data_IF_056989228416
#
_entry.id   IF_056989228416
#
_cell.length_a   1.000
_cell.length_b   1.000
_cell.length_c   1.000
_cell.angle_alpha   90.00
_cell.angle_beta   90.00
_cell.angle_gamma   90.00
#
_symmetry.space_group_name_H-M   'P 1'
#
loop_
_entity.id
_entity.type
_entity.pdbx_description
1 polymer ?
#
# COMPACT_ATOMS: atom_id res chain seq x y z
N UNK A 1 6.62 -12.55 19.71
CA UNK A 1 7.38 -12.01 19.57
C UNK A 1 6.76 -10.71 17.89
N UNK A 2 6.76 -9.65 18.30
CA UNK A 2 6.57 -9.06 17.11
C UNK A 2 7.46 -9.14 16.57
N UNK A 3 7.37 -9.09 14.86
CA UNK A 3 8.12 -9.52 13.75
C UNK A 3 9.09 -8.30 13.46
N UNK A 4 10.08 -8.08 12.86
CA UNK A 4 11.06 -7.26 12.96
C UNK A 4 10.63 -5.83 11.99
N UNK A 5 9.61 -6.48 11.10
CA UNK A 5 9.14 -5.04 10.44
C UNK A 5 7.94 -4.21 11.39
N UNK A 6 7.14 -5.38 11.83
CA UNK A 6 6.30 -4.03 12.99
C UNK A 6 7.33 -3.35 14.01
N UNK A 7 8.63 -3.83 14.59
CA UNK A 7 9.14 -2.89 15.29
C UNK A 7 9.83 -1.85 14.37
N UNK A 8 10.43 -1.92 13.59
CA UNK A 8 10.58 -1.18 12.55
C UNK A 8 9.91 0.38 12.26
N UNK A 9 8.19 -0.54 11.91
CA UNK A 9 7.39 0.93 12.05
C UNK A 9 6.86 1.65 13.11
N UNK A 10 7.01 0.69 14.33
CA UNK A 10 6.74 1.37 15.65
C UNK A 10 7.27 2.53 16.02
N UNK A 11 8.98 2.78 15.31
CA UNK A 11 10.14 3.59 15.41
C UNK A 11 10.27 4.49 14.57
N UNK A 12 9.17 4.67 13.31
CA UNK A 12 8.91 5.67 12.99
C UNK A 12 7.75 6.73 13.84
N UNK A 13 8.16 8.22 13.35
CA UNK A 13 6.96 8.69 13.68
C UNK A 13 5.81 8.42 13.42
N UNK A 14 4.65 9.42 14.47
CA UNK A 14 3.58 8.97 14.51
C UNK A 14 2.62 9.56 12.83
N UNK A 15 2.98 10.43 12.51
CA UNK A 15 2.61 11.27 11.47
C UNK A 15 3.38 10.06 9.72
N UNK A 16 4.71 9.41 9.51
CA UNK A 16 4.52 8.81 8.86
C UNK A 16 4.08 7.16 9.66
N UNK A 17 4.13 6.94 10.53
CA UNK A 17 3.11 5.46 10.81
C UNK A 17 1.60 5.93 10.15
N UNK A 18 1.13 6.53 10.26
CA UNK A 18 -0.48 6.95 9.61
C UNK A 18 -0.39 6.86 7.92
N UNK A 19 1.01 7.51 7.71
CA UNK A 19 0.99 8.03 6.49
C UNK A 19 1.40 6.42 5.65
N UNK A 20 2.32 5.44 5.98
CA UNK A 20 2.55 3.74 5.87
C UNK A 20 1.67 3.20 5.62
N UNK A 21 0.36 3.43 6.19
CA UNK A 21 -1.07 2.58 6.72
C UNK A 21 -2.46 3.70 5.25
N UNK A 22 -1.91 4.12 5.08
CA UNK A 22 -3.08 5.80 4.34
C UNK A 22 -2.20 4.93 2.95
N UNK A 23 -1.03 5.17 3.08
CA UNK A 23 -0.19 4.42 1.70
C UNK A 23 -1.00 2.89 0.88
N UNK A 24 -0.81 2.08 2.41
CA UNK A 24 -0.81 0.61 2.16
C UNK A 24 -2.29 0.21 2.04
N UNK A 25 -3.41 1.40 2.39
CA UNK A 25 -4.48 1.05 1.66
C UNK A 25 -5.30 1.35 0.33
N UNK A 26 -4.45 1.98 0.18
CA UNK A 26 -4.76 3.08 -1.51
C UNK A 26 -4.35 1.92 -2.52
N UNK A 27 -5.24 1.83 -3.18
CA UNK A 27 -5.23 0.89 -4.31
C UNK A 27 -3.89 1.08 -5.64
N UNK A 28 -3.92 2.32 -5.37
CA UNK A 28 -2.65 2.82 -6.37
C UNK A 28 -1.10 3.40 -6.35
N UNK A 29 -1.35 2.86 -5.04
CA UNK A 29 0.15 2.89 -4.22
C UNK A 29 0.94 1.59 -4.28
N UNK A 30 1.99 1.70 -5.02
CA UNK A 30 2.95 0.94 -5.86
C UNK A 30 3.44 0.60 -4.23
N UNK A 31 3.83 -0.95 -3.76
CA UNK A 31 4.89 -0.96 -2.30
C UNK A 31 6.13 -0.64 -2.56
N UNK A 32 6.83 -0.34 -3.94
CA UNK A 32 8.48 0.45 -3.78
C UNK A 32 7.85 1.88 -3.84
N UNK A 33 6.96 2.90 -3.64
CA UNK A 33 6.95 3.94 -3.12
C UNK A 33 6.98 3.56 -1.82
N UNK A 34 6.17 2.71 -0.65
CA UNK A 34 6.61 2.60 0.68
C UNK A 34 8.02 2.73 1.22
N UNK A 35 8.40 1.61 0.39
CA UNK A 35 10.08 1.20 0.47
C UNK A 35 11.03 2.00 0.03
N UNK A 36 10.79 2.97 -0.57
CA UNK A 36 11.56 4.36 -0.99
C UNK A 36 11.41 5.10 -0.14
N UNK A 37 10.27 5.47 0.42
CA UNK A 37 9.89 6.48 1.57
C UNK A 37 10.19 6.17 2.96
N UNK A 38 10.09 4.81 3.23
CA UNK A 38 10.21 4.58 4.71
C UNK A 38 10.87 3.12 4.93
N UNK A 39 11.55 2.49 3.82
CA UNK A 39 12.23 1.34 3.76
C UNK A 39 11.69 0.11 4.59
N UNK A 40 10.06 0.15 4.33
CA UNK A 40 9.33 -0.72 4.91
C UNK A 40 8.69 -1.61 2.77
N UNK A 41 9.61 -2.55 2.78
CA UNK A 41 9.36 -3.27 1.37
C UNK A 41 7.91 -3.79 1.34
N UNK A 42 7.51 -4.55 0.47
CA UNK A 42 5.80 -5.85 0.52
C UNK A 42 6.07 -6.24 1.21
N UNK A 43 7.08 -7.43 1.83
CA UNK A 43 6.57 -8.51 2.96
C UNK A 43 6.93 -7.66 4.71
N UNK A 44 7.05 -6.42 4.83
CA UNK A 44 7.14 -5.39 5.94
C UNK A 44 5.88 -5.14 5.93
N UNK A 45 5.44 -4.75 4.68
CA UNK A 45 4.36 -3.89 4.87
C UNK A 45 2.74 -4.62 5.05
N UNK A 46 3.26 -5.99 4.36
CA UNK A 46 1.74 -6.90 5.01
C UNK A 46 1.98 -7.00 6.38
N UNK A 47 3.13 -7.71 7.05
CA UNK A 47 3.09 -7.91 8.38
C UNK A 47 2.52 -6.47 9.51
N UNK A 48 2.83 -5.35 8.95
CA UNK A 48 2.29 -4.60 9.55
C UNK A 48 0.74 -3.91 9.57
N UNK A 49 0.28 -4.05 7.89
CA UNK A 49 -1.03 -4.62 7.89
C UNK A 49 -1.32 -5.40 8.66
N UNK A 50 -1.19 -6.49 8.75
CA UNK A 50 -1.76 -8.08 9.68
C UNK A 50 -1.70 -7.56 10.99
N UNK A 51 -0.71 -6.80 11.27
CA UNK A 51 -0.98 -6.20 12.94
C UNK A 51 -2.16 -5.22 13.53
N UNK A 52 -2.01 -3.89 12.61
CA UNK A 52 -2.96 -3.10 12.62
C UNK A 52 -4.49 -3.11 12.18
N UNK A 53 -4.76 -4.30 11.56
CA UNK A 53 -6.16 -4.73 10.72
C UNK A 53 -6.96 -5.83 12.00
N UNK A 54 -7.94 -5.70 12.07
CA UNK A 54 -8.36 -6.80 12.35
C UNK A 54 -8.33 -8.28 11.20
N UNK A 55 -8.39 -9.44 11.51
CA UNK A 55 -8.12 -10.76 10.81
C UNK A 55 -9.56 -10.39 9.50
N UNK A 56 -10.23 -10.16 9.84
CA UNK A 56 -11.40 -9.52 8.65
C UNK A 56 -11.07 -8.86 7.46
N UNK A 57 -10.68 -7.82 7.85
CA UNK A 57 -10.47 -6.24 7.14
C UNK A 57 -9.25 -6.81 6.33
N UNK A 58 -8.13 -7.54 7.17
CA UNK A 58 -6.80 -7.83 6.59
C UNK A 58 -6.82 -9.02 5.25
N UNK A 59 -7.53 -10.07 5.52
CA UNK A 59 -8.21 -11.02 4.01
C UNK A 59 -8.55 -10.08 3.45
N UNK A 60 -9.51 -9.29 3.55
CA UNK A 60 -10.00 -8.31 2.37
C UNK A 60 -9.26 -7.38 1.54
N UNK A 61 -8.69 -6.75 2.27
CA UNK A 61 -7.20 -5.88 2.00
C UNK A 61 -6.48 -6.86 0.90
N UNK A 62 -5.68 -8.02 1.61
CA UNK A 62 -5.07 -9.03 1.36
C UNK A 62 -5.52 -9.49 -0.28
N UNK A 63 -6.75 -9.77 -0.36
CA UNK A 63 -7.36 -10.26 -2.02
C UNK A 63 -7.11 -8.93 -2.06
N UNK A 64 -7.16 -7.76 -1.86
CA UNK A 64 -7.69 -6.32 -3.40
C UNK A 64 -5.93 -6.23 -3.57
N UNK A 65 -4.98 -6.62 -3.08
CA UNK A 65 -4.10 -6.18 -2.79
C UNK A 65 -3.01 -7.45 -3.90
N UNK A 66 -3.64 -8.44 -3.29
CA UNK A 66 -2.88 -9.62 -4.09
C UNK A 66 -3.40 -10.07 -5.68
N UNK A 67 -4.72 -9.30 -5.67
CA UNK A 67 -4.73 -9.77 -7.35
C UNK A 67 -4.91 -8.57 -8.08
N UNK A 68 -3.68 -7.60 -8.10
CA UNK A 68 -3.70 -5.98 -8.76
C UNK A 68 -2.48 -6.22 -9.56
N UNK A 69 -2.38 -7.10 -10.50
CA UNK A 69 -1.09 -6.77 -11.49
C UNK A 69 -0.35 -5.75 -11.70
N UNK A 70 -1.28 -4.83 -11.84
CA UNK A 70 -0.90 -3.13 -11.96
C UNK A 70 0.03 -2.39 -10.85
N UNK A 71 0.12 -3.55 -9.69
CA UNK A 71 0.66 -2.78 -8.47
C UNK A 71 2.38 -2.75 -9.17
N UNK A 72 2.78 -3.75 -9.59
CA UNK A 72 4.64 -3.24 -10.12
C UNK A 72 4.71 -1.83 -11.12
N UNK A 73 5.50 -0.99 -10.65
CA UNK A 73 5.83 -0.35 -12.12
C UNK A 73 5.87 -0.14 -12.87
N UNK A 74 6.70 -1.64 -12.97
CA UNK A 74 6.98 -1.91 -14.64
C UNK A 74 5.35 -2.84 -15.29
N UNK A 75 4.58 -2.97 -14.47
CA UNK A 75 3.37 -3.33 -14.92
C UNK A 75 2.05 -2.56 -16.08
N UNK A 76 2.43 -1.35 -15.64
CA UNK A 76 1.78 0.04 -15.70
C UNK A 76 2.04 0.53 -16.83
N UNK A 77 0.86 0.54 -17.75
CA UNK A 77 0.59 1.11 -18.71
C UNK A 77 0.95 2.30 -18.66
N UNK A 78 1.54 3.04 -19.27
CA UNK A 78 1.62 4.81 -19.72
C UNK A 78 0.09 5.62 -19.46
N UNK A 79 -0.97 4.70 -20.27
CA UNK A 79 -2.06 5.61 -20.28
C UNK A 79 -2.44 5.17 -18.81
N UNK A 80 -2.50 4.14 -18.16
CA UNK A 80 -3.03 4.79 -16.89
C UNK A 80 -2.32 6.45 -15.98
N UNK A 81 -2.21 6.95 -16.91
CA UNK A 81 -1.58 8.54 -16.30
C UNK A 81 -2.98 9.86 -15.82
N UNK A 82 -4.19 9.02 -16.25
CA UNK A 82 -4.76 9.75 -16.23
C UNK A 82 -6.00 10.30 -14.77
N UNK A 83 -5.97 10.54 -13.83
CA UNK A 83 -6.56 10.77 -12.39
C UNK A 83 -7.79 10.79 -13.28
N UNK A 84 -8.13 10.85 -13.94
CA UNK A 84 -10.01 10.74 -14.65
C UNK A 84 -10.17 9.47 -15.80
N UNK A 85 -11.54 9.33 -15.39
CA UNK A 85 -12.24 8.82 -16.94
C UNK A 85 -12.20 9.21 -17.88
N UNK A 86 -12.20 8.85 -19.34
CA UNK A 86 -12.09 9.46 -20.15
C UNK A 86 -13.06 9.99 -20.48
N UNK A 87 -14.47 9.53 -19.85
CA UNK A 87 -15.43 10.20 -19.99
C UNK A 87 -16.36 11.00 -19.07
N UNK A 88 -15.18 11.23 -18.42
CA UNK A 88 -15.62 12.65 -16.92
C UNK A 88 -15.67 13.86 -17.38
N UNK A 89 -15.66 14.13 -18.63
CA UNK A 89 -15.46 15.47 -18.81
C UNK A 89 -17.30 15.42 -20.05
N UNK A 90 -18.05 15.73 -19.25
CA UNK A 90 -19.78 16.01 -19.76
C UNK A 90 -19.41 17.83 -20.24
N UNK A 91 -19.61 17.72 -21.16
CA UNK A 91 -19.92 18.89 -22.29
C UNK A 91 -20.92 19.85 -21.64
#
# INVERSE_FOLDING_TARGET
MPKAAVKRFRRLPEDEQSRVIEMAWEDRTPFEAIERLFGLGEPDVIEVMRYQMTPGSFRLWRKRVTSRTTKHQSLRSPDVMRGYCPTQYKR
#
